data_IF_740059885701
#
_entry.id   IF_740059885701
#
_cell.length_a   1.000
_cell.length_b   1.000
_cell.length_c   1.000
_cell.angle_alpha   90.00
_cell.angle_beta   90.00
_cell.angle_gamma   90.00
#
_symmetry.space_group_name_H-M   'P 1'
#
loop_
_entity.id
_entity.type
_entity.pdbx_description
1 polymer ?
#
# COMPACT_ATOMS: atom_id res chain seq x y z
N UNK A 1 -57.11 16.06 -7.91
CA UNK A 1 -55.96 16.16 -6.66
C UNK A 1 -54.93 15.54 -6.75
N UNK A 2 -55.00 14.23 -7.81
CA UNK A 2 -53.90 13.44 -7.82
C UNK A 2 -52.35 13.66 -8.88
N UNK A 3 -53.16 14.43 -9.59
CA UNK A 3 -52.16 15.26 -10.79
C UNK A 3 -51.01 16.29 -9.55
N UNK A 4 -51.53 17.15 -9.11
CA UNK A 4 -50.98 17.74 -8.61
C UNK A 4 -49.75 17.55 -7.55
N UNK A 5 -50.07 16.17 -6.78
CA UNK A 5 -49.31 15.78 -6.22
C UNK A 5 -48.03 14.89 -6.48
N UNK A 6 -48.01 14.19 -7.77
CA UNK A 6 -47.56 13.91 -8.80
C UNK A 6 -46.52 14.75 -9.36
N UNK A 7 -46.68 15.38 -10.05
CA UNK A 7 -45.64 16.60 -10.62
C UNK A 7 -44.77 16.91 -9.34
N UNK A 8 -45.19 17.27 -8.03
CA UNK A 8 -44.50 17.94 -7.13
C UNK A 8 -43.25 16.91 -6.35
N UNK A 9 -43.69 15.15 -6.56
CA UNK A 9 -42.61 14.27 -6.36
C UNK A 9 -42.19 14.23 -7.47
N UNK A 10 -42.68 14.35 -8.66
CA UNK A 10 -40.78 14.24 -9.69
C UNK A 10 -39.93 15.54 -9.62
N UNK A 11 -41.37 16.60 -9.89
CA UNK A 11 -39.71 18.16 -9.86
C UNK A 11 -39.19 17.86 -8.08
N UNK A 12 -39.80 17.29 -7.29
CA UNK A 12 -38.65 17.43 -6.22
C UNK A 12 -37.67 16.77 -6.62
N UNK A 13 -38.01 15.36 -6.86
CA UNK A 13 -37.05 14.38 -7.54
C UNK A 13 -36.04 14.86 -8.51
N UNK A 14 -36.39 15.35 -9.11
CA UNK A 14 -35.34 15.90 -10.54
C UNK A 14 -34.35 16.69 -10.05
N UNK A 15 -34.91 17.55 -9.12
CA UNK A 15 -33.91 18.70 -8.49
C UNK A 15 -33.18 18.50 -7.16
N UNK A 16 -33.73 17.10 -6.65
CA UNK A 16 -32.57 16.10 -5.73
C UNK A 16 -31.64 15.35 -6.90
N UNK A 17 -32.07 15.04 -8.21
CA UNK A 17 -31.04 14.50 -8.61
C UNK A 17 -30.32 15.36 -9.39
N UNK A 18 -30.96 16.39 -10.19
CA UNK A 18 -29.81 17.58 -10.53
C UNK A 18 -28.89 18.29 -9.24
N UNK A 19 -28.87 18.36 -8.26
CA UNK A 19 -28.32 19.32 -7.37
C UNK A 19 -27.09 17.78 -6.66
N UNK A 20 -27.75 16.57 -7.05
CA UNK A 20 -26.46 15.85 -6.50
C UNK A 20 -25.36 15.31 -8.18
N UNK A 21 -26.09 15.40 -8.87
CA UNK A 21 -25.14 15.76 -10.26
C UNK A 21 -24.27 16.99 -10.13
N UNK A 22 -24.42 17.93 -9.63
CA UNK A 22 -23.55 19.10 -9.56
C UNK A 22 -22.82 18.74 -8.74
N UNK A 23 -23.06 18.45 -7.11
CA UNK A 23 -22.28 18.24 -5.92
C UNK A 23 -21.24 17.30 -6.32
N UNK A 24 -21.74 16.24 -7.11
CA UNK A 24 -20.85 15.27 -7.87
C UNK A 24 -19.38 15.62 -8.85
N UNK A 25 -20.01 16.81 -9.86
CA UNK A 25 -19.20 17.39 -11.01
C UNK A 25 -18.31 18.35 -10.29
N UNK A 26 -18.83 18.82 -9.20
CA UNK A 26 -17.92 19.59 -8.33
C UNK A 26 -16.72 19.05 -7.92
N UNK A 27 -17.57 17.81 -6.96
CA UNK A 27 -16.26 16.86 -6.28
C UNK A 27 -15.68 15.95 -7.51
N UNK A 28 -15.60 15.91 -8.89
CA UNK A 28 -14.84 15.71 -9.69
C UNK A 28 -13.80 16.19 -9.58
N UNK A 29 -13.67 17.61 -10.33
CA UNK A 29 -13.06 19.04 -10.61
C UNK A 29 -11.91 19.10 -9.48
N UNK A 30 -12.27 18.82 -8.16
CA UNK A 30 -11.77 18.97 -6.98
C UNK A 30 -10.33 17.65 -7.11
N UNK A 31 -10.81 16.76 -7.41
CA UNK A 31 -9.82 15.38 -7.17
C UNK A 31 -9.24 15.26 -8.17
N UNK A 32 -9.56 15.64 -9.48
CA UNK A 32 -8.75 15.46 -10.67
C UNK A 32 -8.08 16.96 -10.10
N UNK A 33 -8.41 18.43 -10.13
CA UNK A 33 -7.21 19.19 -9.53
C UNK A 33 -6.24 18.91 -8.57
N UNK A 34 -6.82 18.89 -7.45
CA UNK A 34 -5.99 18.07 -6.53
C UNK A 34 -4.86 16.88 -6.85
N UNK A 35 -4.92 15.95 -8.28
CA UNK A 35 -3.97 14.73 -8.54
C UNK A 35 -3.05 15.92 -9.09
N UNK A 36 -3.44 16.84 -10.18
CA UNK A 36 -2.42 17.77 -11.28
C UNK A 36 -1.93 18.31 -10.28
N UNK A 37 -2.38 19.13 -9.26
CA UNK A 37 -1.61 19.68 -8.00
C UNK A 37 -0.51 18.90 -7.42
N UNK A 38 -0.42 17.60 -7.01
CA UNK A 38 0.34 17.14 -5.97
C UNK A 38 -0.44 17.45 -4.56
N UNK A 39 -1.61 17.92 -4.80
CA UNK A 39 -2.11 18.38 -3.20
C UNK A 39 -2.27 16.92 -2.29
N UNK A 40 -2.10 17.29 -0.64
CA UNK A 40 -2.48 16.94 0.44
C UNK A 40 -3.73 15.98 0.92
N UNK A 41 -4.63 16.90 -0.16
CA UNK A 41 -5.58 16.44 0.56
C UNK A 41 -7.11 15.09 -0.48
N UNK A 42 -5.72 14.83 -1.44
CA UNK A 42 -6.46 13.46 -1.88
C UNK A 42 -7.03 12.15 -1.48
N UNK A 43 -6.26 12.36 0.25
CA UNK A 43 -6.65 11.30 0.93
C UNK A 43 -7.91 11.47 1.48
N UNK A 44 -8.13 12.76 1.96
CA UNK A 44 -9.70 13.00 2.25
C UNK A 44 -10.81 13.02 1.30
N UNK A 45 -10.66 13.68 0.07
CA UNK A 45 -11.49 13.53 -0.81
C UNK A 45 -11.94 12.01 -1.32
N UNK A 46 -10.83 10.63 -1.27
CA UNK A 46 -10.96 10.18 -1.23
C UNK A 46 -12.04 8.76 -0.56
N UNK A 47 -12.12 9.36 0.73
CA UNK A 47 -12.75 8.83 1.75
C UNK A 47 -14.29 8.74 1.35
N UNK A 48 -15.00 8.89 0.48
CA UNK A 48 -16.71 8.49 0.03
C UNK A 48 -16.94 7.53 -0.14
N UNK A 49 -17.45 6.88 -0.04
CA UNK A 49 -18.19 5.85 -1.17
C UNK A 49 -18.12 5.74 -2.53
N UNK A 50 -17.88 4.25 -2.82
CA UNK A 50 -17.57 4.24 -4.61
C UNK A 50 -18.48 4.53 -5.41
N UNK A 51 -19.59 4.06 -5.13
CA UNK A 51 -21.07 4.34 -5.34
C UNK A 51 -22.14 5.84 -5.57
N UNK A 52 -20.86 7.15 -4.93
CA UNK A 52 -20.68 8.47 -4.73
C UNK A 52 -20.00 8.84 -5.87
N UNK A 53 -19.07 8.29 -6.88
CA UNK A 53 -18.41 8.72 -7.36
C UNK A 53 -18.80 9.07 -9.29
N UNK A 54 -18.65 10.14 -10.25
CA UNK A 54 -18.94 9.85 -11.14
C UNK A 54 -18.04 8.35 -12.12
N UNK A 55 -18.87 7.93 -12.81
CA UNK A 55 -18.61 7.11 -13.75
C UNK A 55 -17.20 7.32 -14.18
N UNK A 56 -15.93 6.69 -14.32
CA UNK A 56 -14.91 6.96 -15.03
C UNK A 56 -13.84 7.96 -14.27
N UNK A 57 -14.55 8.29 -13.41
CA UNK A 57 -13.73 9.54 -12.32
C UNK A 57 -12.71 8.92 -11.69
N UNK A 58 -12.69 8.06 -11.56
CA UNK A 58 -10.81 7.29 -10.92
C UNK A 58 -10.63 6.87 -11.71
N UNK A 59 -10.60 6.49 -13.24
CA UNK A 59 -9.80 6.29 -14.38
C UNK A 59 -9.25 7.47 -14.83
N UNK A 60 -9.88 8.69 -15.00
CA UNK A 60 -9.43 10.31 -15.26
C UNK A 60 -8.68 10.82 -14.27
N UNK A 61 -8.98 10.44 -12.79
CA UNK A 61 -8.00 10.85 -12.10
C UNK A 61 -6.31 10.01 -12.51
N UNK A 62 -6.99 8.94 -12.87
CA UNK A 62 -5.57 7.70 -12.76
C UNK A 62 -5.02 8.34 -13.69
N UNK A 63 -5.02 8.61 -15.13
CA UNK A 63 -4.97 8.99 -16.25
C UNK A 63 -4.06 10.11 -15.78
N UNK A 64 -4.45 11.31 -14.98
CA UNK A 64 -3.74 12.42 -14.40
C UNK A 64 -2.96 12.45 -13.57
N UNK A 65 -2.75 11.66 -12.38
CA UNK A 65 -1.66 10.75 -11.91
C UNK A 65 -1.08 10.46 -12.21
N UNK A 66 -0.89 9.64 -13.00
CA UNK A 66 0.24 9.29 -14.34
C UNK A 66 1.18 10.18 -15.47
N UNK A 67 0.12 11.04 -15.83
CA UNK A 67 0.77 12.34 -16.37
C UNK A 67 2.06 13.01 -15.44
N UNK A 68 1.28 13.52 -13.95
CA UNK A 68 2.25 14.10 -13.40
C UNK A 68 3.22 13.29 -13.29
N UNK A 69 2.95 11.63 -12.87
CA UNK A 69 3.98 11.13 -12.34
C UNK A 69 4.41 10.94 -10.90
N UNK A 70 3.25 11.34 -10.14
CA UNK A 70 3.30 11.19 -8.68
C UNK A 70 2.82 9.84 -8.55
N UNK A 71 3.45 8.63 -7.79
CA UNK A 71 3.19 7.08 -7.86
C UNK A 71 2.21 7.15 -6.20
N UNK A 72 2.37 8.03 -5.58
CA UNK A 72 1.91 8.20 -4.32
C UNK A 72 -0.06 8.09 -4.72
N UNK A 73 0.19 8.86 -5.88
CA UNK A 73 -1.73 9.66 -6.23
C UNK A 73 -2.07 8.12 -6.90
N UNK A 74 -0.61 7.69 -7.95
CA UNK A 74 -1.23 6.40 -8.84
C UNK A 74 -1.96 5.02 -7.72
N UNK A 75 -0.73 4.96 -6.91
CA UNK A 75 -1.29 4.16 -5.87
C UNK A 75 -2.66 3.90 -4.79
N UNK A 76 -2.86 5.45 -4.82
CA UNK A 76 -4.06 5.32 -3.56
C UNK A 76 -5.31 5.36 -4.62
N UNK A 77 -5.43 5.81 -6.11
CA UNK A 77 -6.30 5.81 -6.85
C UNK A 77 -6.71 4.51 -7.45
N UNK A 78 -5.46 3.49 -7.28
CA UNK A 78 -5.85 1.89 -7.87
C UNK A 78 -6.41 1.40 -6.34
N UNK A 79 -6.21 2.03 -5.18
CA UNK A 79 -6.23 1.23 -3.66
C UNK A 79 -7.71 1.22 -3.49
N UNK A 80 -8.38 2.95 -3.91
CA UNK A 80 -9.57 3.27 -4.38
C UNK A 80 -10.42 2.02 -5.19
N UNK A 81 -9.61 1.75 -6.17
CA UNK A 81 -10.83 1.06 -7.16
C UNK A 81 -10.61 1.80 -8.58
N UNK A 82 -9.52 2.38 -8.99
CA UNK A 82 -9.11 3.09 -10.26
C UNK A 82 -9.11 1.66 -11.51
N UNK A 83 -9.74 1.72 -12.49
CA UNK A 83 -9.90 0.39 -13.16
C UNK A 83 -9.12 0.68 -14.80
N UNK A 84 -8.49 -0.07 -15.47
CA UNK A 84 -7.58 0.43 -16.61
C UNK A 84 -6.23 0.54 -16.67
N UNK A 85 -5.46 -0.27 -15.43
CA UNK A 85 -4.38 -0.16 -15.19
C UNK A 85 -3.33 -0.27 -16.26
N UNK A 86 -3.57 -0.91 -17.12
CA UNK A 86 -2.99 -1.61 -18.24
C UNK A 86 -2.48 -0.11 -19.29
N UNK A 87 -3.71 0.62 -19.57
CA UNK A 87 -3.90 1.48 -20.05
C UNK A 87 -2.71 2.76 -19.58
N UNK A 88 -3.06 3.07 -18.13
CA UNK A 88 -2.15 3.74 -17.61
C UNK A 88 -0.50 3.36 -17.40
N UNK A 89 -0.49 1.68 -17.57
CA UNK A 89 0.82 1.48 -17.61
C UNK A 89 1.40 2.04 -18.94
N UNK A 90 0.54 1.92 -19.92
CA UNK A 90 1.25 2.12 -21.74
C UNK A 90 1.31 3.28 -21.65
N UNK A 91 0.67 4.55 -20.90
CA UNK A 91 0.65 5.75 -21.19
C UNK A 91 2.07 6.22 -19.85
N UNK A 92 2.19 5.75 -18.92
CA UNK A 92 3.41 5.59 -17.86
C UNK A 92 4.88 5.79 -18.77
N UNK A 93 4.51 4.60 -19.83
CA UNK A 93 5.76 4.17 -20.01
C UNK A 93 6.09 5.08 -21.50
N UNK A 94 4.98 5.58 -22.33
CA UNK A 94 5.00 6.43 -23.74
C UNK A 94 5.44 7.80 -23.32
N UNK A 95 5.49 8.41 -21.64
CA UNK A 95 5.50 9.55 -20.86
C UNK A 95 6.80 9.46 -20.46
N UNK A 96 7.35 8.25 -20.04
CA UNK A 96 8.94 8.06 -19.63
C UNK A 96 8.55 8.72 -17.49
N UNK A 97 7.53 7.99 -17.35
CA UNK A 97 7.00 8.64 -15.79
C UNK A 97 7.17 7.14 -15.03
N UNK A 98 8.72 6.84 -14.66
CA UNK A 98 9.15 6.07 -14.18
C UNK A 98 9.14 5.41 -12.94
N UNK A 99 8.44 6.40 -12.19
CA UNK A 99 8.13 6.21 -10.85
C UNK A 99 6.77 5.61 -10.58
N UNK A 100 5.56 6.55 -11.29
CA UNK A 100 4.12 5.83 -11.56
C UNK A 100 4.43 4.45 -12.34
N UNK A 101 5.34 4.36 -13.12
CA UNK A 101 5.13 3.07 -14.16
C UNK A 101 5.54 1.81 -12.98
N UNK A 102 6.58 1.84 -11.94
CA UNK A 102 7.36 0.87 -11.32
C UNK A 102 6.26 0.84 -10.38
N UNK A 103 5.50 2.04 -9.72
CA UNK A 103 3.42 1.85 -8.60
C UNK A 103 3.11 0.96 -9.35
N UNK A 104 3.13 1.16 -10.83
CA UNK A 104 1.67 0.50 -11.39
C UNK A 104 2.07 -1.04 -11.97
N UNK A 105 3.62 -1.72 -11.91
CA UNK A 105 3.71 -2.73 -11.96
C UNK A 105 4.27 -3.79 -10.71
N UNK A 106 4.09 -2.58 -9.68
CA UNK A 106 4.20 -3.54 -8.64
C UNK A 106 3.03 -3.82 -8.02
N UNK A 107 1.78 -2.97 -8.25
CA UNK A 107 0.07 -3.09 -8.32
C UNK A 107 -0.44 -4.42 -9.07
N UNK A 108 -0.06 -4.17 -10.29
CA UNK A 108 0.03 -5.63 -11.32
C UNK A 108 0.53 -6.74 -10.34
N UNK A 109 1.68 -7.14 -10.23
CA UNK A 109 2.21 -8.04 -9.23
C UNK A 109 1.53 -8.33 -8.22
N UNK A 110 0.91 -7.67 -7.19
CA UNK A 110 0.53 -7.45 -6.66
C UNK A 110 -1.06 -8.43 -6.94
N UNK A 111 -1.50 -7.92 -7.63
CA UNK A 111 -3.13 -8.84 -8.24
C UNK A 111 -3.02 -9.61 -8.43
N UNK A 112 -1.85 -10.39 -9.16
CA UNK A 112 -1.84 -11.07 -10.32
C UNK A 112 -0.69 -12.36 -9.42
N UNK A 113 -0.28 -12.34 -8.18
CA UNK A 113 0.43 -13.28 -7.58
C UNK A 113 1.71 -13.43 -8.70
N UNK A 114 2.44 -12.22 -9.02
CA UNK A 114 3.26 -12.55 -9.89
C UNK A 114 4.63 -12.23 -8.97
N UNK A 115 5.20 -13.33 -8.60
CA UNK A 115 6.67 -13.26 -7.80
C UNK A 115 7.73 -13.14 -8.95
N UNK A 116 7.80 -13.28 -9.98
CA UNK A 116 8.83 -13.19 -10.94
C UNK A 116 8.92 -11.48 -10.76
N UNK A 117 8.03 -11.01 -11.47
CA UNK A 117 7.89 -9.64 -11.39
C UNK A 117 8.44 -8.99 -10.67
N UNK A 118 8.00 -9.20 -9.27
CA UNK A 118 8.45 -8.63 -7.87
C UNK A 118 9.76 -8.71 -8.20
N UNK A 119 10.65 -10.01 -8.28
CA UNK A 119 12.12 -9.67 -7.69
C UNK A 119 13.02 -9.61 -9.05
N UNK A 120 12.34 -9.49 -10.28
CA UNK A 120 12.83 -8.52 -11.26
C UNK A 120 12.88 -7.32 -11.14
N UNK A 121 11.80 -6.40 -10.62
CA UNK A 121 11.92 -5.10 -9.87
C UNK A 121 12.43 -4.65 -8.93
N UNK A 122 13.03 -5.74 -8.55
CA UNK A 122 14.12 -5.41 -7.41
C UNK A 122 15.40 -5.96 -7.73
N UNK A 123 15.44 -6.04 -8.74
CA UNK A 123 17.24 -6.46 -9.58
C UNK A 123 17.79 -7.56 -8.82
N UNK A 124 16.86 -8.61 -7.91
CA UNK A 124 17.23 -9.84 -7.83
C UNK A 124 17.29 -10.94 -8.88
N UNK A 125 18.89 -10.97 -9.25
CA UNK A 125 19.19 -11.75 -10.28
C UNK A 125 18.35 -13.17 -9.92
N UNK A 126 17.55 -13.09 -10.81
CA UNK A 126 16.74 -14.78 -11.38
C UNK A 126 17.80 -15.93 -11.88
N UNK A 127 17.75 -16.98 -11.24
CA UNK A 127 18.93 -17.85 -11.28
C UNK A 127 18.67 -18.56 -12.71
N UNK A 128 17.66 -17.80 -13.86
CA UNK A 128 17.94 -17.76 -15.08
C UNK A 128 16.93 -16.78 -15.60
N UNK A 129 18.11 -16.19 -16.92
CA UNK A 129 17.18 -14.97 -18.14
C UNK A 129 15.58 -15.29 -18.11
N UNK A 130 15.15 -14.98 -17.31
CA UNK A 130 13.40 -14.74 -17.08
C UNK A 130 13.31 -13.02 -18.08
N UNK A 131 13.00 -13.08 -18.92
CA UNK A 131 12.23 -12.09 -20.18
C UNK A 131 10.99 -12.57 -19.08
N UNK A 132 10.29 -11.35 -18.69
CA UNK A 132 8.98 -11.07 -18.66
C UNK A 132 8.19 -10.00 -19.32
N UNK A 133 7.02 -10.50 -19.84
CA UNK A 133 7.08 -9.24 -20.53
C UNK A 133 6.47 -7.72 -20.43
N UNK A 134 6.34 -7.48 -19.32
CA UNK A 134 6.06 -6.17 -18.92
C UNK A 134 7.19 -5.68 -18.07
N UNK A 135 8.92 -6.57 -18.63
CA UNK A 135 9.59 -6.00 -17.79
C UNK A 135 10.76 -6.54 -18.99
N UNK A 136 10.66 -6.22 -20.14
CA UNK A 136 11.60 -5.90 -21.38
C UNK A 136 11.87 -4.57 -22.28
N UNK A 137 12.03 -4.01 -21.41
CA UNK A 137 12.35 -2.50 -22.57
C UNK A 137 13.64 -1.83 -21.96
N UNK A 138 14.02 -1.06 -22.84
CA UNK A 138 15.09 -0.36 -22.56
C UNK A 138 15.30 0.72 -21.16
N UNK A 139 14.20 1.29 -21.37
CA UNK A 139 13.56 2.10 -19.76
C UNK A 139 13.29 1.18 -18.46
N UNK A 140 13.31 -0.14 -18.74
CA UNK A 140 13.04 -0.74 -17.39
C UNK A 140 14.10 -0.87 -16.29
N UNK A 141 15.22 -0.59 -16.60
CA UNK A 141 16.76 -0.26 -15.91
C UNK A 141 16.22 1.11 -14.61
N UNK A 142 15.44 2.18 -15.27
CA UNK A 142 14.97 3.64 -14.54
C UNK A 142 13.95 3.15 -13.55
N UNK A 143 12.98 2.50 -13.81
CA UNK A 143 12.10 1.74 -13.15
C UNK A 143 12.65 0.82 -11.91
N UNK A 144 13.50 0.06 -12.27
CA UNK A 144 14.44 -1.27 -11.29
C UNK A 144 14.81 0.32 -10.14
N UNK A 145 15.81 1.17 -10.97
CA UNK A 145 16.33 2.22 -10.11
C UNK A 145 15.85 2.79 -9.05
N UNK A 146 14.18 3.28 -9.74
CA UNK A 146 13.15 3.84 -8.80
C UNK A 146 12.76 2.38 -7.34
N UNK A 147 12.49 1.41 -8.11
CA UNK A 147 12.04 0.50 -7.12
C UNK A 147 13.05 0.58 -5.52
N UNK A 148 14.24 -0.07 -6.02
CA UNK A 148 15.67 0.06 -5.76
C UNK A 148 16.23 1.01 -4.32
N UNK A 149 15.97 2.13 -4.93
CA UNK A 149 16.24 2.86 -4.23
C UNK A 149 15.43 3.52 -3.13
N UNK A 150 14.22 2.81 -3.01
CA UNK A 150 13.46 3.11 -2.48
C UNK A 150 12.16 4.43 -2.61
N UNK A 151 12.56 4.79 -3.52
CA UNK A 151 11.64 6.16 -4.37
C UNK A 151 10.26 5.88 -4.24
N UNK A 152 10.12 4.60 -4.61
CA UNK A 152 8.26 4.34 -5.00
C UNK A 152 7.98 3.44 -3.58
N UNK A 153 7.36 3.90 -2.82
CA UNK A 153 6.95 3.23 -1.61
C UNK A 153 5.93 1.55 -1.90
N UNK A 154 5.90 0.68 -1.21
CA UNK A 154 5.45 0.02 -1.45
C UNK A 154 3.82 -0.58 -0.69
N UNK A 155 4.29 0.16 0.29
CA UNK A 155 2.68 -0.01 1.39
C UNK A 155 1.57 0.08 0.23
N UNK A 156 1.32 0.52 -0.86
CA UNK A 156 0.41 0.33 -1.55
C UNK A 156 0.45 -1.67 -2.32
N UNK A 157 1.23 -1.72 -3.03
CA UNK A 157 1.41 -2.89 -3.24
C UNK A 157 1.35 -4.23 -2.01
N UNK A 158 1.91 -3.99 -1.24
CA UNK A 158 1.84 -4.49 0.07
C UNK A 158 -0.05 -4.72 0.65
N UNK A 159 -0.65 -3.65 0.74
CA UNK A 159 -2.11 -3.70 1.11
C UNK A 159 -2.56 -4.55 0.16
N UNK A 160 -2.91 -4.01 -1.28
CA UNK A 160 -3.21 -4.78 -2.96
C UNK A 160 -3.20 -6.22 -2.47
N UNK A 161 -1.68 -6.59 -2.19
CA UNK A 161 -1.37 -8.00 -2.20
C UNK A 161 -2.69 -8.93 -1.18
N UNK A 162 -2.24 -7.98 -0.18
CA UNK A 162 -3.13 -8.38 1.28
C UNK A 162 -4.74 -8.64 0.80
N UNK A 163 -5.31 -7.14 0.70
CA UNK A 163 -6.96 -7.95 -0.07
C UNK A 163 -7.13 -8.67 -1.13
N UNK A 164 -6.30 -8.58 -1.73
CA UNK A 164 -6.14 -9.87 -3.41
C UNK A 164 -6.39 -11.43 -2.40
N UNK A 165 -5.34 -11.75 -1.43
CA UNK A 165 -4.90 -12.56 -0.41
C UNK A 165 -4.30 -13.24 -1.15
N UNK A 166 -2.63 -12.92 -2.07
CA UNK A 166 -1.68 -13.32 -2.65
C UNK A 166 -0.57 -13.30 -1.16
N UNK A 167 -0.35 -14.26 -0.71
CA UNK A 167 0.69 -14.21 0.73
C UNK A 167 2.25 -14.52 -0.20
N UNK A 168 2.33 -14.74 -1.39
CA UNK A 168 3.42 -15.56 -1.91
C UNK A 168 4.35 -13.82 -1.90
N UNK A 169 3.57 -13.38 -2.86
CA UNK A 169 4.21 -11.78 -3.57
C UNK A 169 3.90 -10.85 -2.03
N UNK A 170 3.01 -10.72 -1.08
CA UNK A 170 3.40 -9.84 0.16
C UNK A 170 4.22 -10.03 0.89
N UNK A 171 4.61 -11.17 1.08
CA UNK A 171 5.64 -11.69 1.55
C UNK A 171 7.21 -11.38 1.02
N UNK A 172 7.19 -11.49 -0.46
CA UNK A 172 8.12 -10.90 -1.00
C UNK A 172 8.45 -9.56 -1.30
N UNK A 173 7.25 -8.85 -1.58
CA UNK A 173 7.30 -6.73 -1.22
C UNK A 173 8.35 -6.73 0.16
N UNK A 174 7.33 -7.29 0.64
CA UNK A 174 8.07 -7.17 2.40
C UNK A 174 9.39 -6.99 2.96
N UNK A 175 9.64 -8.47 2.93
CA UNK A 175 11.04 -8.00 2.76
C UNK A 175 12.13 -7.30 1.47
N UNK A 176 11.59 -6.94 1.32
CA UNK A 176 12.30 -6.14 0.89
C UNK A 176 12.19 -4.78 0.87
N UNK A 177 11.25 -4.72 1.33
CA UNK A 177 10.82 -2.62 2.27
C UNK A 177 11.91 -2.99 2.83
N UNK A 178 12.72 -1.75 2.85
CA UNK A 178 13.31 -1.00 4.28
C UNK A 178 13.93 -2.59 4.61
N UNK A 179 14.68 -3.15 4.51
CA UNK A 179 15.97 -4.18 4.89
C UNK A 179 17.04 -3.95 4.52
N UNK A 180 17.75 -3.94 5.75
CA UNK A 180 19.32 -3.68 5.58
C UNK A 180 19.68 -4.84 6.31
N UNK A 181 20.60 -5.55 5.90
CA UNK A 181 21.23 -6.75 6.47
C UNK A 181 22.56 -6.66 6.34
N UNK A 182 23.48 -5.87 6.07
CA UNK A 182 24.66 -4.78 6.83
C UNK A 182 24.25 -4.51 7.91
N UNK A 183 23.44 -3.77 8.34
CA UNK A 183 23.10 -3.00 9.46
C UNK A 183 22.31 -3.79 10.58
N UNK A 184 22.09 -4.90 9.72
CA UNK A 184 21.29 -5.80 10.82
C UNK A 184 19.64 -5.18 11.21
N UNK A 185 19.61 -4.19 10.15
CA UNK A 185 17.82 -3.26 10.52
C UNK A 185 16.82 -3.80 9.48
N UNK A 186 15.62 -3.97 10.15
CA UNK A 186 14.05 -4.07 8.96
C UNK A 186 13.28 -2.53 9.47
N UNK A 187 12.77 -1.94 8.62
CA UNK A 187 12.39 -0.93 8.83
C UNK A 187 10.41 -1.35 8.61
N UNK A 188 9.82 -1.94 9.23
CA UNK A 188 8.23 -2.21 8.62
C UNK A 188 7.71 -1.42 9.20
N UNK A 189 7.84 -0.07 9.43
CA UNK A 189 7.18 1.21 10.08
C UNK A 189 6.07 1.53 9.10
N UNK A 190 4.47 1.49 9.69
CA UNK A 190 3.45 2.50 8.83
C UNK A 190 3.00 1.54 7.69
N UNK A 191 3.49 0.60 6.96
CA UNK A 191 3.21 -0.54 6.41
C UNK A 191 1.43 -1.01 6.24
N UNK A 192 0.32 -0.65 7.18
CA UNK A 192 -0.82 -0.87 7.72
C UNK A 192 -0.79 -2.73 7.93
N UNK A 193 0.11 -3.46 8.36
CA UNK A 193 0.38 -4.29 8.37
C UNK A 193 -0.72 -4.79 9.68
N UNK A 194 -1.72 -5.55 9.85
CA UNK A 194 -2.62 -5.87 10.75
C UNK A 194 -1.99 -7.07 11.63
N UNK A 195 -1.05 -8.63 10.79
CA UNK A 195 -0.78 -9.40 11.79
C UNK A 195 0.16 -9.58 11.08
N UNK A 196 1.33 -10.17 12.00
CA UNK A 196 3.02 -10.13 12.07
C UNK A 196 3.11 -11.79 11.85
N UNK A 197 2.89 -11.92 10.54
CA UNK A 197 3.46 -13.48 10.06
C UNK A 197 4.43 -14.01 10.28
N UNK A 198 4.79 -15.36 11.21
CA UNK A 198 6.18 -15.99 11.44
C UNK A 198 6.83 -16.67 10.13
N UNK A 199 5.94 -16.46 8.77
CA UNK A 199 6.84 -16.82 7.67
C UNK A 199 7.71 -15.79 7.53
N UNK A 200 7.10 -14.93 7.46
CA UNK A 200 8.41 -13.53 7.76
C UNK A 200 9.07 -13.41 8.54
N UNK A 201 8.78 -13.17 9.89
CA UNK A 201 10.20 -13.52 10.89
C UNK A 201 10.76 -14.63 10.93
N UNK A 202 10.62 -15.86 10.17
CA UNK A 202 11.62 -16.51 10.16
C UNK A 202 12.93 -15.84 9.07
N UNK A 203 12.22 -15.66 8.07
CA UNK A 203 13.40 -14.78 6.93
C UNK A 203 13.90 -13.49 7.57
N UNK A 204 13.62 -12.93 8.42
CA UNK A 204 14.52 -12.23 9.07
C UNK A 204 15.26 -12.28 10.53
N UNK A 205 15.36 -13.45 11.48
CA UNK A 205 16.18 -14.23 12.13
C UNK A 205 17.56 -13.35 12.59
N UNK A 206 18.49 -13.04 11.25
CA UNK A 206 19.48 -11.92 11.67
C UNK A 206 19.53 -11.07 12.63
N UNK A 207 17.85 -10.50 12.18
CA UNK A 207 17.33 -8.45 12.42
C UNK A 207 17.96 -8.42 13.99
N UNK A 208 18.69 -7.24 14.30
CA UNK A 208 18.62 -6.47 15.48
C UNK A 208 18.46 -5.72 15.93
N UNK A 209 17.71 -4.80 14.65
CA UNK A 209 17.23 -3.40 15.07
C UNK A 209 15.47 -3.79 14.17
N UNK A 210 14.63 -4.06 14.53
CA UNK A 210 13.14 -3.93 14.17
C UNK A 210 12.25 -2.83 14.54
N UNK A 211 11.62 -2.38 13.49
CA UNK A 211 10.46 -1.62 13.48
C UNK A 211 9.56 -1.64 12.97
N UNK A 212 8.45 -2.03 14.09
CA UNK A 212 7.22 -2.51 13.42
C UNK A 212 5.88 -1.89 13.85
N UNK A 213 6.56 0.02 14.36
CA UNK A 213 5.26 1.07 14.44
C UNK A 213 4.71 1.64 13.75
N UNK A 214 3.53 1.96 14.46
CA UNK A 214 2.05 2.49 13.06
C UNK A 214 1.64 1.76 12.61
N UNK A 215 1.63 0.49 12.78
CA UNK A 215 0.79 -0.92 12.25
C UNK A 215 -0.68 -0.65 12.72
N UNK A 216 -1.03 -1.92 12.49
CA UNK A 216 -2.48 -2.04 13.20
C UNK A 216 -2.63 -3.51 13.82
N UNK A 217 -1.26 -4.02 14.52
CA UNK A 217 -0.83 -5.01 15.41
C UNK A 217 -2.28 -5.26 16.50
N UNK A 218 -3.02 -6.37 16.87
CA UNK A 218 -3.56 -6.43 17.70
C UNK A 218 -2.98 -7.26 18.75
N UNK A 219 -2.16 -8.45 18.18
CA UNK A 219 -1.27 -9.45 19.01
C UNK A 219 -0.02 -9.55 18.46
N UNK A 220 1.05 -10.06 19.39
CA UNK A 220 2.11 -10.51 18.51
C UNK A 220 2.20 -12.02 18.78
N UNK A 221 2.57 -13.14 17.77
CA UNK A 221 2.85 -14.29 17.99
C UNK A 221 3.50 -15.04 18.82
N UNK A 222 3.48 -16.19 19.78
CA UNK A 222 3.81 -16.39 21.00
C UNK A 222 5.28 -17.27 20.71
N UNK A 223 5.31 -17.14 19.23
CA UNK A 223 6.95 -18.45 19.09
C UNK A 223 7.21 -17.09 18.27
N UNK A 224 7.09 -16.35 18.26
CA UNK A 224 8.46 -14.92 17.75
C UNK A 224 9.48 -15.12 18.74
N UNK A 225 9.51 -15.36 19.71
CA UNK A 225 10.77 -15.83 20.91
C UNK A 225 11.79 -16.23 20.32
N UNK A 226 11.24 -17.40 19.48
CA UNK A 226 12.25 -18.98 18.62
C UNK A 226 12.98 -18.31 17.61
N UNK A 227 12.66 -17.15 17.31
CA UNK A 227 13.28 -16.69 15.83
C UNK A 227 14.26 -15.22 15.82
N UNK A 228 14.01 -14.41 16.56
CA UNK A 228 14.29 -13.18 17.09
C UNK A 228 15.11 -13.07 18.17
N UNK A 229 16.04 -14.15 18.22
CA UNK A 229 17.14 -14.26 19.21
C UNK A 229 18.03 -12.98 18.89
N UNK A 230 18.41 -12.09 17.96
CA UNK A 230 19.55 -11.56 17.63
C UNK A 230 18.91 -10.14 17.80
N UNK A 231 17.21 -9.70 18.45
CA UNK A 231 16.86 -8.59 18.36
C UNK A 231 17.33 -7.75 19.71
N UNK A 232 18.27 -6.74 19.21
CA UNK A 232 18.19 -5.85 20.51
C UNK A 232 17.24 -4.42 21.17
N UNK A 233 16.90 -3.83 19.66
CA UNK A 233 15.95 -3.39 19.78
C UNK A 233 14.39 -3.70 18.80
N UNK A 234 13.49 -3.62 19.22
CA UNK A 234 12.30 -4.12 18.84
C UNK A 234 11.56 -2.80 19.44
N UNK A 235 10.75 -2.54 18.21
CA UNK A 235 10.11 -1.20 18.44
C UNK A 235 8.33 -1.30 18.03
N UNK A 236 7.69 -1.57 18.96
CA UNK A 236 5.79 -1.99 18.18
C UNK A 236 5.10 -0.95 19.25
N UNK A 237 5.57 0.67 18.61
CA UNK A 237 5.11 1.36 19.40
C UNK A 237 3.84 1.67 18.20
N UNK A 238 2.67 2.84 18.91
CA UNK A 238 1.48 2.85 17.92
C UNK A 238 0.84 1.79 17.25
N UNK A 239 0.44 0.99 17.76
CA UNK A 239 -0.04 -0.46 17.86
C UNK A 239 -1.26 -0.52 17.90
N UNK A 240 -2.48 -1.50 18.32
CA UNK A 240 -3.26 -1.81 19.00
C UNK A 240 -3.01 -3.41 19.75
N UNK A 241 -1.57 -3.36 20.16
CA UNK A 241 -1.77 -4.68 20.91
C UNK A 241 -2.43 -4.62 22.11
N UNK A 242 -3.13 -5.39 22.57
CA UNK A 242 -4.02 -5.68 23.72
C UNK A 242 -3.26 -5.84 25.23
N UNK A 243 -2.06 -7.57 24.17
CA UNK A 243 -1.30 -7.98 24.88
C UNK A 243 -0.04 -8.26 24.41
N UNK A 244 1.09 -8.90 24.86
CA UNK A 244 2.30 -9.17 24.47
C UNK A 244 2.59 -10.58 25.15
N UNK A 245 3.56 -11.38 24.14
CA UNK A 245 3.72 -12.68 24.74
C UNK A 245 4.59 -12.46 24.98
N UNK A 246 4.89 -13.43 26.59
CA UNK A 246 6.22 -13.77 27.42
C UNK A 246 7.54 -13.66 27.07
N UNK A 247 7.60 -14.37 26.04
CA UNK A 247 8.98 -14.55 25.37
C UNK A 247 9.45 -13.69 24.64
N UNK A 248 8.36 -12.34 24.28
CA UNK A 248 9.62 -10.84 24.13
C UNK A 248 10.32 -10.44 25.22
N UNK A 249 10.52 -10.70 26.83
CA UNK A 249 10.93 -10.42 28.00
C UNK A 249 11.91 -11.12 28.34
N UNK A 250 12.08 -12.68 27.38
CA UNK A 250 13.16 -13.78 27.30
C UNK A 250 13.51 -13.64 26.43
N UNK A 251 13.82 -12.92 25.40
CA UNK A 251 14.61 -12.60 24.44
C UNK A 251 15.91 -12.06 25.04
N UNK A 252 16.72 -13.11 24.30
CA UNK A 252 18.64 -12.97 25.02
C UNK A 252 19.29 -11.78 24.69
N UNK A 253 19.42 -11.36 23.83
CA UNK A 253 19.80 -10.18 23.20
C UNK A 253 18.83 -8.67 23.41
N UNK A 254 17.64 -8.43 23.85
CA UNK A 254 17.01 -7.23 23.86
C UNK A 254 17.17 -6.73 25.07
N UNK A 255 17.17 -5.32 24.71
CA UNK A 255 18.11 -4.19 25.21
C UNK A 255 17.07 -3.23 25.15
N UNK A 256 15.93 -2.32 24.23
CA UNK A 256 14.89 -2.07 24.14
C UNK A 256 13.91 -2.25 23.15
N UNK A 257 12.75 -2.62 24.10
CA UNK A 257 11.69 -3.02 23.53
C UNK A 257 10.29 -1.22 23.88
N UNK A 258 9.81 -1.16 22.95
CA UNK A 258 9.22 0.02 22.80
C UNK A 258 7.63 -0.34 22.47
N UNK A 259 6.72 -0.40 23.62
CA UNK A 259 5.49 -0.90 23.83
C UNK A 259 4.14 0.30 23.72
N UNK A 260 4.70 1.29 23.55
CA UNK A 260 4.12 2.71 23.81
C UNK A 260 3.23 2.95 22.70
N UNK A 261 1.94 3.53 23.22
CA UNK A 261 0.82 3.96 22.95
C UNK A 261 0.45 2.81 21.91
N UNK A 262 -0.07 1.36 22.33
CA UNK A 262 -0.80 0.23 22.46
C UNK A 262 -1.80 0.66 23.42
N UNK A 263 -2.84 -0.74 23.62
CA UNK A 263 -4.07 -1.03 24.25
C UNK A 263 -3.53 -2.03 25.64
N UNK A 264 -2.44 -2.10 25.90
CA UNK A 264 -2.12 -2.65 26.92
C UNK A 264 -2.83 -2.42 28.32
N UNK A 265 -3.70 -3.81 28.63
CA UNK A 265 -4.04 -3.63 30.12
C UNK A 265 -3.06 -4.10 30.87
N UNK A 266 -2.01 -4.84 30.52
CA UNK A 266 -1.09 -5.87 31.87
C UNK A 266 0.37 -6.21 31.03
N UNK A 267 0.81 -6.39 31.30
CA UNK A 267 2.20 -6.65 30.80
C UNK A 267 2.44 -8.16 31.88
N UNK A 268 2.87 -9.53 30.86
CA UNK A 268 3.09 -10.59 31.56
C UNK A 268 4.25 -10.39 32.49
N UNK A 269 4.04 -11.73 33.58
CA UNK A 269 5.01 -11.87 34.49
C UNK A 269 6.09 -12.98 34.19
#
# INVERSE_FOLDING_TARGET
>A
MWFAQHFQLQGHMIVQTCLFKSVLFSRMSKIIKEVKTNGDNLAALLRVRLDDLEPHCLEDALTAAVEVGNHFNVGRLVVKGAKNIQQALEDSKRLQKHEARAMLLLVIAAQTNDRDLVLKLFGVPAQKNLSHPLANDDDFSEVQKAVISGRVSTVVPIEIARRHQNPVVREELLLRTDVNQEEGSVYWHGLRLLVLDLSWIRRIHWVKRLRLARNGFQAIPNEIGDYLKQVVKLDLQHNELVTVPCCLFELPSLNELNLSNNKLIEIPY
#
